data_IF_027896195717
#
_entry.id   IF_027896195717
#
_cell.length_a   1.000
_cell.length_b   1.000
_cell.length_c   1.000
_cell.angle_alpha   90.00
_cell.angle_beta   90.00
_cell.angle_gamma   90.00
#
_symmetry.space_group_name_H-M   'P 1'
#
loop_
_entity.id
_entity.type
_entity.pdbx_description
1 polymer ?
#
# COMPACT_ATOMS: atom_id res chain seq x y z
N UNK A 1 11.52 -19.08 13.59
CA UNK A 1 11.26 -17.44 13.58
C UNK A 1 12.16 -16.81 13.25
N UNK A 2 12.10 -16.11 12.37
CA UNK A 2 13.75 -15.64 11.19
C UNK A 2 13.40 -13.35 12.14
N UNK A 3 13.04 -13.67 12.83
CA UNK A 3 13.15 -12.12 13.55
C UNK A 3 12.48 -11.07 12.29
N UNK A 4 11.55 -11.58 11.64
CA UNK A 4 11.24 -10.83 10.45
C UNK A 4 9.48 -10.38 10.86
N UNK A 5 9.04 -8.82 10.44
CA UNK A 5 8.17 -8.06 11.14
C UNK A 5 7.32 -8.88 9.86
N UNK A 6 5.85 -9.01 10.59
CA UNK A 6 4.77 -9.32 8.99
C UNK A 6 4.07 -8.00 8.72
N UNK A 7 3.88 -7.48 7.46
CA UNK A 7 2.87 -6.71 6.67
C UNK A 7 2.23 -6.65 6.40
N UNK A 8 0.88 -6.70 5.96
CA UNK A 8 -0.17 -7.15 4.99
C UNK A 8 -0.13 -5.84 3.91
N UNK A 9 -0.36 -6.26 2.67
CA UNK A 9 -0.71 -5.80 1.46
C UNK A 9 -2.18 -5.65 1.61
N UNK A 10 -2.73 -4.87 1.61
CA UNK A 10 -4.60 -5.04 1.59
C UNK A 10 -5.15 -3.91 0.14
N UNK A 11 -5.82 -4.53 -0.74
CA UNK A 11 -6.63 -3.42 -1.31
C UNK A 11 -7.95 -3.31 -1.32
N UNK A 12 -8.11 -2.02 -0.80
CA UNK A 12 -9.61 -1.90 -0.50
C UNK A 12 -10.69 -1.85 -1.65
N UNK A 13 -9.68 -2.31 -3.20
CA UNK A 13 -11.20 -2.40 -4.36
C UNK A 13 -11.07 -4.21 -4.39
N UNK A 14 -12.20 -4.43 -4.37
CA UNK A 14 -12.71 -5.55 -4.86
C UNK A 14 -13.53 -5.43 -6.19
N UNK A 15 -13.12 -4.83 -7.57
CA UNK A 15 -13.87 -5.40 -8.31
C UNK A 15 -14.35 -6.16 -9.23
N UNK A 16 -14.42 -7.38 -8.39
CA UNK A 16 -15.58 -8.46 -8.29
C UNK A 16 -16.37 -8.49 -7.79
N UNK A 17 -16.36 -8.25 -6.40
CA UNK A 17 -17.08 -8.08 -6.29
C UNK A 17 -18.40 -7.50 -6.47
N UNK A 18 -19.75 -8.48 -6.12
CA UNK A 18 -20.92 -7.84 -6.33
C UNK A 18 -21.78 -6.41 -6.42
N UNK A 19 -21.38 -6.12 -4.85
CA UNK A 19 -21.22 -5.04 -4.63
C UNK A 19 -20.71 -3.81 -4.28
N UNK A 20 -19.73 -3.59 -5.11
CA UNK A 20 -18.43 -2.85 -5.20
C UNK A 20 -19.37 -1.73 -6.36
N UNK A 21 -19.08 -0.89 -6.31
CA UNK A 21 -19.48 0.39 -7.06
C UNK A 21 -18.07 1.19 -7.53
N UNK A 22 -17.45 1.29 -8.79
CA UNK A 22 -16.56 2.54 -9.00
C UNK A 22 -16.98 3.96 -8.59
N UNK A 23 -18.59 4.06 -8.46
CA UNK A 23 -19.04 5.77 -8.30
C UNK A 23 -20.45 5.29 -7.74
N UNK A 24 -21.18 6.05 -6.93
CA UNK A 24 -22.46 5.79 -6.36
C UNK A 24 -23.10 6.85 -7.00
N UNK A 25 -24.37 6.10 -7.81
CA UNK A 25 -24.99 7.05 -8.76
C UNK A 25 -26.41 7.12 -8.48
N UNK A 26 -26.88 6.29 -7.44
CA UNK A 26 -28.26 6.13 -7.06
C UNK A 26 -28.19 5.77 -5.97
N UNK A 27 -29.35 5.35 -4.90
CA UNK A 27 -29.26 4.60 -3.77
C UNK A 27 -29.44 3.23 -3.53
N UNK A 28 -29.70 2.78 -4.48
CA UNK A 28 -29.35 1.29 -4.63
C UNK A 28 -27.58 0.97 -4.63
N UNK A 29 -27.28 2.09 -5.52
CA UNK A 29 -25.65 2.00 -5.73
C UNK A 29 -24.74 1.91 -3.86
N UNK A 30 -25.43 2.83 -3.72
CA UNK A 30 -25.23 3.41 -2.16
C UNK A 30 -25.41 1.99 -1.16
N UNK A 31 -26.68 1.65 -1.19
CA UNK A 31 -26.72 0.25 -0.43
C UNK A 31 -26.07 -0.93 -0.75
N UNK A 32 -25.62 -1.22 -1.78
CA UNK A 32 -24.98 -2.25 -2.05
C UNK A 32 -23.32 -1.85 -1.57
N UNK A 33 -22.72 -0.72 -1.95
CA UNK A 33 -21.51 -0.24 -1.86
C UNK A 33 -21.44 0.10 -0.08
N UNK A 34 -22.09 0.40 1.13
CA UNK A 34 -22.09 -0.44 2.29
C UNK A 34 -22.28 -1.44 2.70
N UNK A 35 -22.83 -2.45 2.31
CA UNK A 35 -22.46 -3.76 1.88
C UNK A 35 -21.58 -4.22 1.82
N UNK A 36 -20.81 -3.61 0.73
CA UNK A 36 -19.40 -4.03 0.51
C UNK A 36 -18.36 -3.51 1.69
N UNK A 37 -18.72 -2.29 1.66
CA UNK A 37 -17.75 -1.84 3.17
C UNK A 37 -17.71 -2.53 4.50
N UNK A 38 -19.07 -2.81 4.92
CA UNK A 38 -19.25 -4.13 5.56
C UNK A 38 -18.66 -5.14 5.32
N UNK A 39 -18.18 -5.97 4.36
CA UNK A 39 -17.83 -6.81 3.77
C UNK A 39 -16.28 -6.77 4.32
N UNK A 40 -15.71 -5.88 4.02
CA UNK A 40 -14.45 -5.13 4.13
C UNK A 40 -14.06 -4.80 5.70
N UNK A 41 -14.55 -4.51 6.22
CA UNK A 41 -14.37 -4.47 7.62
C UNK A 41 -14.58 -5.79 8.36
N UNK A 42 -15.24 -6.67 7.56
CA UNK A 42 -15.26 -8.21 8.45
C UNK A 42 -14.08 -8.79 8.38
N UNK A 43 -13.27 -8.72 6.69
CA UNK A 43 -12.04 -9.10 6.23
C UNK A 43 -10.61 -8.39 7.25
N UNK A 44 -10.99 -7.42 6.85
CA UNK A 44 -9.80 -6.84 7.95
C UNK A 44 -9.92 -7.09 9.64
N UNK A 45 -11.22 -6.88 10.64
CA UNK A 45 -11.31 -7.59 11.56
C UNK A 45 -11.03 -9.19 11.46
N UNK A 46 -10.84 -9.81 11.00
CA UNK A 46 -10.70 -11.23 10.53
C UNK A 46 -8.58 -11.69 10.52
N UNK A 47 -8.34 -10.77 9.60
CA UNK A 47 -7.13 -10.61 9.47
C UNK A 47 -6.52 -9.84 10.84
N UNK A 48 -6.87 -9.24 11.29
CA UNK A 48 -6.40 -8.68 12.88
C UNK A 48 -6.24 -9.48 13.90
N UNK A 49 -7.74 -10.37 13.80
CA UNK A 49 -7.95 -11.35 15.35
C UNK A 49 -7.14 -12.60 14.58
N UNK A 50 -6.70 -13.39 13.48
CA UNK A 50 -6.10 -14.23 13.17
C UNK A 50 -4.43 -14.08 13.16
N UNK A 51 -4.02 -12.56 13.32
CA UNK A 51 -2.84 -12.36 13.04
C UNK A 51 -2.38 -11.31 13.82
N UNK A 52 -2.36 -11.29 15.13
CA UNK A 52 -2.10 -10.11 16.02
C UNK A 52 -0.86 -10.01 16.40
N UNK A 53 0.16 -10.78 15.90
CA UNK A 53 1.47 -9.84 15.59
C UNK A 53 2.10 -8.91 14.81
N UNK A 54 1.19 -8.79 13.47
CA UNK A 54 1.33 -8.01 12.54
C UNK A 54 1.74 -6.58 12.55
N UNK A 55 2.48 -5.88 11.80
CA UNK A 55 3.07 -4.65 12.55
C UNK A 55 2.33 -3.59 11.13
N UNK A 56 2.26 -3.93 10.34
CA UNK A 56 1.74 -2.64 9.20
C UNK A 56 0.37 -3.44 8.28
N UNK A 57 -0.02 -2.43 7.98
CA UNK A 57 -0.57 -2.76 6.82
C UNK A 57 -0.96 -1.23 5.99
N UNK A 58 -0.16 -2.29 4.75
CA UNK A 58 0.10 -1.63 3.32
C UNK A 58 -1.34 -1.37 2.43
N UNK A 59 -1.99 -0.31 2.89
CA UNK A 59 -3.03 -0.11 1.77
C UNK A 59 -2.86 -0.07 0.50
N UNK A 60 -4.21 0.11 -0.42
CA UNK A 60 -3.78 0.37 -1.51
C UNK A 60 -5.43 0.35 -2.46
N UNK A 61 -5.54 1.06 -3.36
CA UNK A 61 -7.04 1.46 -3.92
C UNK A 61 -8.09 2.35 -4.09
N UNK A 62 -7.59 3.63 -2.98
CA UNK A 62 -8.44 4.34 -2.44
C UNK A 62 -8.38 5.56 -3.57
N UNK A 63 -8.51 4.90 -4.38
CA UNK A 63 -8.67 6.20 -5.86
C UNK A 63 -10.22 6.31 -6.63
N UNK A 64 -10.86 4.83 -6.45
CA UNK A 64 -12.12 5.82 -6.74
C UNK A 64 -12.99 6.30 -6.13
N UNK A 65 -13.71 6.88 -7.09
CA UNK A 65 -14.72 8.23 -6.78
C UNK A 65 -15.66 7.53 -5.25
N UNK A 66 -16.45 6.48 -5.59
CA UNK A 66 -16.86 5.37 -4.53
C UNK A 66 -16.43 5.83 -2.99
N UNK A 67 -15.06 5.28 -2.66
CA UNK A 67 -14.11 5.30 -1.30
C UNK A 67 -13.85 6.70 -1.09
N UNK A 68 -13.19 7.70 -2.13
CA UNK A 68 -13.05 8.71 -2.02
C UNK A 68 -14.24 9.59 -1.30
N UNK A 69 -15.58 8.99 -1.92
CA UNK A 69 -17.12 10.25 -1.39
C UNK A 69 -17.21 9.29 0.31
N UNK A 70 -16.90 8.33 0.33
CA UNK A 70 -16.23 7.56 2.12
C UNK A 70 -15.38 7.88 2.91
N UNK A 71 -15.06 8.77 2.89
CA UNK A 71 -13.57 8.90 3.66
C UNK A 71 -13.70 8.95 5.48
N UNK A 72 -15.17 8.81 5.59
CA UNK A 72 -15.42 8.72 6.62
C UNK A 72 -15.07 7.23 7.15
N UNK A 73 -15.17 6.49 6.04
CA UNK A 73 -15.30 4.85 6.42
C UNK A 73 -13.64 4.36 6.50
N UNK A 74 -12.73 5.78 5.66
CA UNK A 74 -11.35 5.40 5.60
C UNK A 74 -10.79 5.64 7.31
N UNK A 75 -11.53 6.47 7.69
CA UNK A 75 -11.06 6.86 9.03
C UNK A 75 -11.42 6.02 10.12
N UNK A 76 -12.47 5.17 10.07
CA UNK A 76 -12.97 4.36 10.74
C UNK A 76 -12.13 3.11 10.64
N UNK A 77 -11.99 2.51 9.33
CA UNK A 77 -10.90 1.41 9.46
C UNK A 77 -9.39 1.81 10.32
N UNK A 78 -8.65 3.08 9.96
CA UNK A 78 -7.67 3.47 10.41
C UNK A 78 -7.81 3.22 12.18
N UNK A 79 -9.27 3.66 12.36
CA UNK A 79 -9.15 3.59 14.12
C UNK A 79 -9.22 2.19 14.47
N UNK A 80 -10.40 1.21 13.87
CA UNK A 80 -10.60 -0.12 14.35
C UNK A 80 -9.53 -1.03 14.14
N UNK A 81 -8.25 -1.10 13.30
CA UNK A 81 -6.79 -1.35 13.40
C UNK A 81 -6.66 -0.93 14.25
N UNK A 82 -6.11 0.38 14.78
CA UNK A 82 -5.32 0.38 16.00
C UNK A 82 -6.20 -0.06 16.98
N UNK A 83 -7.11 -0.17 17.34
CA UNK A 83 -7.94 -0.19 18.56
C UNK A 83 -7.50 -1.74 18.57
N UNK A 84 -8.01 -2.44 17.49
CA UNK A 84 -7.64 -4.41 17.58
C UNK A 84 -6.10 -4.63 17.74
N UNK A 85 -4.74 -3.39 17.14
CA UNK A 85 -3.97 -3.78 17.33
C UNK A 85 -2.87 -2.76 17.52
N UNK A 86 -2.93 -2.57 18.79
CA UNK A 86 -2.03 -1.56 19.69
C UNK A 86 -0.69 -1.46 18.66
N UNK A 87 -0.33 -0.25 18.46
CA UNK A 87 1.07 -0.23 17.58
C UNK A 87 1.31 -0.65 16.36
N UNK A 88 0.30 -1.00 15.48
CA UNK A 88 0.08 -1.27 14.21
C UNK A 88 0.23 -0.26 13.17
N UNK A 89 1.19 0.17 12.00
CA UNK A 89 1.35 0.89 11.16
C UNK A 89 0.09 1.21 10.28
N UNK A 90 -0.01 2.36 9.28
CA UNK A 90 -1.14 1.86 8.31
C UNK A 90 -0.69 3.51 7.63
N UNK A 91 -0.51 2.92 6.45
CA UNK A 91 -0.18 3.99 5.18
C UNK A 91 -1.02 5.00 4.75
N UNK A 92 -0.26 6.03 4.46
CA UNK A 92 -1.26 7.32 3.77
C UNK A 92 -1.99 7.18 2.88
N UNK A 93 -2.06 5.84 1.94
CA UNK A 93 -3.14 4.97 0.65
C UNK A 93 -4.34 4.99 1.43
N UNK A 94 -4.40 4.34 2.47
CA UNK A 94 -5.83 3.98 3.12
C UNK A 94 -6.67 5.34 3.04
N UNK A 95 -6.42 6.81 3.07
CA UNK A 95 -7.04 7.74 3.81
C UNK A 95 -7.46 8.95 2.81
N UNK A 96 -8.56 9.04 2.96
CA UNK A 96 -9.33 10.26 1.78
C UNK A 96 -9.60 11.02 2.81
N UNK A 97 -10.14 12.10 3.06
CA UNK A 97 -10.51 13.20 3.64
C UNK A 97 -12.19 13.45 3.16
N UNK A 98 -13.14 14.13 4.02
CA UNK A 98 -14.81 14.15 4.01
C UNK A 98 -14.37 15.08 2.42
N UNK A 99 -13.27 16.07 1.61
CA UNK A 99 -13.42 16.63 0.28
C UNK A 99 -12.89 15.50 -0.80
N UNK A 100 -12.41 14.23 -0.39
CA UNK A 100 -12.13 13.29 -1.56
C UNK A 100 -10.34 13.17 -1.25
N UNK A 101 -9.62 13.68 -0.75
CA UNK A 101 -8.25 14.58 -0.29
C UNK A 101 -7.79 13.39 -0.22
N UNK A 102 -6.68 12.69 -0.98
CA UNK A 102 -5.75 11.14 -0.23
C UNK A 102 -4.61 11.60 -0.15
N UNK A 103 -3.65 11.19 0.82
CA UNK A 103 -2.89 11.27 1.68
C UNK A 103 -2.57 12.33 2.79
N UNK A 104 -2.84 13.53 2.16
CA UNK A 104 -2.54 14.38 2.95
C UNK A 104 -4.43 15.29 2.87
N UNK A 105 -5.12 15.50 4.15
CA UNK A 105 -6.08 16.12 4.43
C UNK A 105 -6.30 17.27 3.91
N UNK A 106 -7.34 17.75 3.35
CA UNK A 106 -7.08 19.42 3.26
C UNK A 106 -7.03 20.35 3.78
N UNK A 107 -5.96 20.65 4.68
CA UNK A 107 -4.86 21.48 5.38
C UNK A 107 -4.00 21.08 5.41
N UNK A 108 -3.28 20.00 4.73
CA UNK A 108 -2.15 19.89 4.10
C UNK A 108 -1.38 18.88 5.70
N UNK A 109 -2.39 18.17 6.13
CA UNK A 109 -1.82 17.31 6.96
C UNK A 109 -1.73 15.74 6.69
N UNK A 110 -0.66 15.10 7.09
CA UNK A 110 -0.54 13.63 6.55
C UNK A 110 -1.73 12.67 7.21
N UNK A 111 -2.66 11.83 6.60
CA UNK A 111 -3.21 11.12 7.25
C UNK A 111 -2.78 9.44 7.29
N UNK A 112 -2.86 8.73 8.28
CA UNK A 112 -2.01 7.67 8.49
C UNK A 112 -0.63 7.55 8.96
N UNK A 113 0.26 6.90 9.30
CA UNK A 113 0.89 7.02 10.21
C UNK A 113 2.33 7.50 9.09
N UNK A 114 2.51 6.93 8.15
CA UNK A 114 3.28 7.16 7.20
C UNK A 114 3.31 7.50 5.69
N UNK A 115 3.23 8.27 4.87
CA UNK A 115 3.37 8.81 3.43
C UNK A 115 3.97 7.46 2.45
N UNK A 116 3.65 7.01 1.66
CA UNK A 116 3.90 5.99 0.57
C UNK A 116 3.24 6.45 -0.66
N UNK A 117 3.20 7.49 -1.08
CA UNK A 117 3.24 7.96 -2.50
C UNK A 117 4.10 8.34 -3.59
N UNK A 118 5.30 7.51 -2.87
CA UNK A 118 6.64 7.29 -4.19
C UNK A 118 6.49 6.14 -4.36
N UNK A 119 5.71 5.71 -5.75
CA UNK A 119 5.50 4.47 -6.40
C UNK A 119 6.60 4.61 -7.74
N UNK A 120 7.60 3.86 -7.44
CA UNK A 120 8.39 3.90 -8.75
C UNK A 120 9.57 4.57 -9.33
N UNK A 121 9.37 5.75 -8.30
CA UNK A 121 10.72 7.08 -8.08
C UNK A 121 10.96 7.40 -7.11
N UNK A 122 11.74 8.30 -6.55
CA UNK A 122 12.28 9.03 -5.44
C UNK A 122 11.62 10.55 -5.24
N UNK A 123 11.96 10.66 -4.09
CA UNK A 123 11.29 12.25 -3.99
C UNK A 123 12.88 13.27 -4.64
N UNK A 124 12.78 13.84 -5.05
CA UNK A 124 13.81 14.57 -5.97
C UNK A 124 14.83 15.88 -4.68
N UNK A 125 15.81 15.32 -4.25
CA UNK A 125 16.75 15.93 -3.06
C UNK A 125 16.42 17.00 -2.85
N UNK A 126 16.44 17.85 -4.01
CA UNK A 126 15.95 19.59 -4.20
C UNK A 126 15.25 20.18 -4.24
N UNK A 127 13.52 19.39 -4.58
CA UNK A 127 12.37 19.67 -5.05
C UNK A 127 11.43 19.09 -3.88
N UNK A 128 11.78 17.91 -3.46
CA UNK A 128 10.25 16.98 -2.46
C UNK A 128 11.30 17.44 -0.92
N UNK A 129 12.05 18.31 -0.36
CA UNK A 129 12.17 18.69 0.94
C UNK A 129 11.09 18.33 1.89
N UNK A 130 9.78 18.43 1.65
CA UNK A 130 9.18 18.25 2.52
C UNK A 130 8.61 17.11 3.38
N UNK A 131 9.14 15.94 2.31
CA UNK A 131 9.21 14.50 2.55
C UNK A 131 10.35 14.28 3.63
N UNK A 132 11.07 15.11 4.05
CA UNK A 132 11.91 15.48 5.51
C UNK A 132 10.42 15.51 6.79
N UNK A 133 9.60 16.29 6.34
CA UNK A 133 8.57 16.49 7.97
C UNK A 133 7.79 15.31 8.53
N UNK A 134 7.86 14.09 7.20
CA UNK A 134 7.13 13.08 8.33
C UNK A 134 7.94 11.87 7.85
N UNK A 135 7.46 10.31 8.32
CA UNK A 135 7.80 9.31 8.15
C UNK A 135 6.95 8.91 6.53
N UNK A 136 8.25 8.34 5.98
CA UNK A 136 7.58 8.08 4.43
C UNK A 136 8.60 6.96 4.03
N UNK A 137 7.40 6.03 3.13
CA UNK A 137 8.34 5.08 2.14
C UNK A 137 8.43 5.46 0.42
N UNK A 138 9.54 4.97 0.30
CA UNK A 138 8.99 4.50 -1.34
C UNK A 138 9.12 2.98 -1.53
N UNK A 139 8.18 2.87 -2.94
CA UNK A 139 8.53 1.25 -3.09
C UNK A 139 8.30 1.11 -5.02
N UNK A 140 9.43 0.25 -5.18
CA UNK A 140 9.42 -0.19 -6.34
C UNK A 140 9.47 -1.89 -6.87
N UNK A 141 9.04 -1.99 -7.98
CA UNK A 141 9.89 -3.60 -7.81
C UNK A 141 11.07 -3.98 -8.93
N UNK A 142 11.26 -5.02 -8.71
CA UNK A 142 12.71 -5.76 -9.08
C UNK A 142 12.67 -5.92 -10.62
N UNK A 143 11.59 -6.19 -11.09
CA UNK A 143 11.41 -6.34 -12.58
C UNK A 143 10.70 -4.84 -12.72
N UNK A 144 10.96 -4.12 -14.02
CA UNK A 144 10.40 -3.05 -14.57
C UNK A 144 8.87 -3.12 -14.57
N UNK A 145 8.22 -1.95 -13.96
CA UNK A 145 6.92 -2.39 -14.22
C UNK A 145 6.03 -3.28 -13.37
N UNK A 146 6.42 -4.28 -13.21
CA UNK A 146 5.82 -6.00 -12.82
C UNK A 146 6.07 -6.06 -11.26
N UNK A 147 4.79 -6.06 -10.77
CA UNK A 147 4.14 -5.89 -9.34
C UNK A 147 4.22 -7.79 -8.83
N UNK A 148 3.63 -8.31 -9.70
CA UNK A 148 3.24 -9.71 -9.61
C UNK A 148 3.79 -10.45 -11.05
N UNK A 149 3.83 -11.90 -10.65
CA UNK A 149 4.34 -12.95 -11.90
C UNK A 149 3.74 -12.65 -13.11
N UNK A 150 4.48 -12.77 -14.09
CA UNK A 150 3.90 -13.00 -15.49
C UNK A 150 4.88 -13.84 -16.10
N UNK A 151 3.99 -14.69 -16.92
CA UNK A 151 5.01 -15.85 -17.66
C UNK A 151 5.77 -15.54 -18.94
N UNK A 152 5.35 -14.17 -19.38
CA UNK A 152 6.21 -13.68 -20.80
C UNK A 152 7.31 -12.35 -20.11
N UNK A 153 7.98 -12.67 -18.83
CA UNK A 153 8.72 -11.71 -18.24
C UNK A 153 10.24 -11.59 -18.84
N UNK A 154 10.11 -12.62 -19.69
CA UNK A 154 11.66 -12.38 -20.85
C UNK A 154 11.97 -11.06 -21.23
N UNK A 155 10.86 -10.36 -21.66
CA UNK A 155 11.14 -8.78 -21.92
C UNK A 155 11.13 -8.00 -20.89
N UNK A 156 11.15 -8.21 -19.89
CA UNK A 156 11.36 -7.70 -18.95
C UNK A 156 12.54 -7.03 -18.27
N UNK A 157 13.16 -5.75 -18.21
CA UNK A 157 14.15 -5.25 -17.55
C UNK A 157 14.05 -5.59 -16.18
N UNK A 158 15.27 -6.56 -15.69
CA UNK A 158 15.55 -7.00 -14.16
C UNK A 158 16.47 -5.97 -13.87
N UNK A 159 16.39 -4.84 -12.94
CA UNK A 159 17.38 -4.32 -11.72
C UNK A 159 18.55 -4.94 -11.58
N UNK A 160 19.26 -3.80 -11.38
CA UNK A 160 20.93 -4.75 -11.37
C UNK A 160 20.64 -4.81 -10.08
N UNK A 161 21.84 -5.09 -8.60
CA UNK A 161 21.71 -5.05 -7.35
C UNK A 161 22.27 -3.24 -7.03
N UNK A 162 23.34 -2.73 -7.76
CA UNK A 162 23.87 -1.60 -7.96
C UNK A 162 22.54 -0.52 -8.00
N UNK A 163 21.50 -1.05 -8.77
CA UNK A 163 20.52 -0.18 -8.81
C UNK A 163 19.72 0.17 -8.20
N UNK A 164 19.20 -0.77 -7.23
CA UNK A 164 18.74 -1.28 -6.19
C UNK A 164 18.96 -0.47 -4.95
N UNK A 165 20.43 -1.18 -4.48
CA UNK A 165 21.08 -0.43 -3.42
C UNK A 165 21.20 0.67 -3.65
N UNK A 166 21.15 1.75 -4.71
CA UNK A 166 21.38 2.70 -4.82
C UNK A 166 20.11 3.22 -4.35
N UNK A 167 19.09 3.17 -5.33
CA UNK A 167 17.42 3.31 -4.51
C UNK A 167 17.61 3.48 -3.02
N UNK A 168 17.36 1.98 -2.32
CA UNK A 168 17.13 2.42 -0.99
C UNK A 168 18.54 3.25 -0.30
N UNK A 169 19.78 3.48 -0.61
CA UNK A 169 20.62 4.72 -0.03
C UNK A 169 20.25 5.54 -0.07
N UNK A 170 19.26 5.84 -1.60
CA UNK A 170 18.87 7.21 -1.38
C UNK A 170 17.45 7.68 -0.69
N UNK A 171 16.23 6.93 -0.76
CA UNK A 171 15.55 6.67 0.32
C UNK A 171 15.78 6.61 1.87
N UNK A 172 17.12 6.42 2.34
CA UNK A 172 17.49 6.53 3.56
C UNK A 172 18.06 7.09 3.97
N UNK A 173 18.80 8.05 2.79
CA UNK A 173 19.40 9.95 3.00
C UNK A 173 18.61 10.60 3.42
N UNK A 174 17.54 10.32 2.66
CA UNK A 174 16.24 11.78 2.94
C UNK A 174 15.53 11.47 4.11
N UNK A 175 15.41 10.17 5.32
CA UNK A 175 14.95 9.87 6.19
C UNK A 175 13.73 9.17 5.78
N UNK A 176 13.52 8.17 4.70
CA UNK A 176 12.87 7.45 4.13
C UNK A 176 13.14 5.73 4.31
N UNK A 177 11.69 5.17 4.08
CA UNK A 177 12.03 3.76 3.52
C UNK A 177 12.19 3.02 2.68
N UNK A 178 12.20 1.84 2.34
CA UNK A 178 12.21 1.33 0.71
C UNK A 178 11.27 -0.04 0.66
N UNK A 179 10.60 -0.04 0.20
CA UNK A 179 9.90 -1.30 -0.09
C UNK A 179 10.59 -1.93 -1.69
N UNK A 180 10.53 -3.19 -1.99
CA UNK A 180 11.11 -3.90 -2.72
C UNK A 180 10.03 -4.99 -2.88
N UNK A 181 9.71 -4.83 -3.80
CA UNK A 181 9.08 -6.07 -4.71
C UNK A 181 9.75 -6.95 -5.53
N UNK A 182 9.46 -8.53 -4.94
CA UNK A 182 9.66 -9.55 -5.80
C UNK A 182 8.78 -10.19 -6.37
N UNK A 183 8.34 -10.61 -7.24
CA UNK A 183 6.91 -11.41 -8.07
C UNK A 183 7.37 -13.26 -8.04
N UNK A 184 6.84 -13.75 -7.25
CA UNK A 184 7.17 -14.75 -6.94
C UNK A 184 5.99 -15.74 -7.85
N UNK A 185 6.78 -16.64 -8.96
CA UNK A 185 6.16 -17.92 -9.38
C UNK A 185 5.10 -18.49 -8.98
N UNK A 186 4.29 -19.35 -9.96
CA UNK A 186 3.12 -20.07 -9.62
C UNK A 186 3.04 -21.20 -8.99
N UNK A 187 4.51 -21.67 -8.52
CA UNK A 187 5.27 -22.91 -8.21
C UNK A 187 5.58 -22.14 -6.53
N UNK A 188 5.52 -20.62 -6.13
CA UNK A 188 5.84 -19.94 -5.10
C UNK A 188 7.36 -19.75 -5.12
N UNK A 189 8.16 -20.21 -5.95
CA UNK A 189 9.62 -19.97 -6.12
C UNK A 189 9.75 -18.48 -6.64
N UNK A 190 11.36 -17.94 -6.87
CA UNK A 190 11.46 -16.66 -7.59
C UNK A 190 12.50 -17.13 -8.98
N UNK A 191 12.52 -16.50 -9.51
CA UNK A 191 13.19 -16.15 -10.67
C UNK A 191 14.78 -16.18 -10.13
N UNK A 192 14.99 -17.04 -11.22
CA UNK A 192 16.82 -17.10 -10.82
C UNK A 192 17.84 -15.95 -10.54
N UNK A 193 17.15 -14.81 -12.08
CA UNK A 193 17.54 -13.19 -11.50
C UNK A 193 17.09 -12.62 -10.71
N UNK A 194 15.59 -13.00 -9.86
CA UNK A 194 15.75 -12.12 -8.72
C UNK A 194 16.25 -13.10 -7.37
N UNK A 195 16.21 -13.89 -7.58
CA UNK A 195 17.41 -14.93 -6.51
C UNK A 195 18.53 -14.27 -6.17
N UNK A 196 19.59 -14.38 -7.80
CA UNK A 196 20.83 -13.56 -7.71
C UNK A 196 21.01 -12.20 -7.02
N UNK A 197 20.13 -11.21 -7.44
CA UNK A 197 19.68 -9.96 -6.85
C UNK A 197 19.36 -9.87 -5.48
N UNK A 198 18.43 -10.62 -4.79
CA UNK A 198 18.27 -10.73 -3.76
C UNK A 198 19.73 -11.52 -2.73
N UNK A 199 20.30 -12.05 -2.88
CA UNK A 199 21.57 -12.44 -2.55
C UNK A 199 22.95 -11.85 -2.55
N UNK A 200 22.99 -10.87 -3.36
CA UNK A 200 23.99 -9.83 -3.97
C UNK A 200 24.20 -8.86 -2.75
#
# INVERSE_FOLDING_TARGET
DEGIDVHFYFSVMDWSHPDYRYSIKSEEDSIAFSRFLEFTDNQLKELATRYPTVKDFWFDGTWDASIKKNGWWTAHVEQMLKEMLPGVTINSRLRADDKGKRHFDSNGRLMGDYESGYERRLPDPVKDLKVTQWDWEACMTVPENQWGYHKDWSLSYVKTPIEVLDRIVHAVSMGGNMVVNFGPQADGDFRPEEKALATA
#
